data_IF_953774403376
#
_entry.id   IF_953774403376
#
_cell.length_a   1.000
_cell.length_b   1.000
_cell.length_c   1.000
_cell.angle_alpha   90.00
_cell.angle_beta   90.00
_cell.angle_gamma   90.00
#
_symmetry.space_group_name_H-M   'P 1'
#
loop_
_entity.id
_entity.type
_entity.pdbx_description
1 polymer ?
#
# COMPACT_ATOMS: atom_id res chain seq x y z
N UNK A 1 9.89 -7.14 19.74
CA UNK A 1 8.69 -8.51 19.32
C UNK A 1 9.35 -10.10 19.74
N UNK A 2 8.24 -10.58 20.10
CA UNK A 2 8.87 -12.49 20.37
C UNK A 2 8.82 -12.95 19.00
N UNK A 3 9.50 -13.83 18.74
CA UNK A 3 10.00 -14.65 17.61
C UNK A 3 8.76 -15.38 17.14
N UNK A 4 7.47 -16.11 17.80
CA UNK A 4 6.09 -16.34 17.75
C UNK A 4 5.57 -15.14 16.95
N UNK A 5 5.75 -14.14 18.01
CA UNK A 5 4.52 -12.88 17.15
C UNK A 5 5.07 -12.84 16.25
N UNK A 6 6.36 -12.48 15.51
CA UNK A 6 6.96 -12.19 14.09
C UNK A 6 6.29 -13.05 13.10
N UNK A 7 6.76 -14.58 13.35
CA UNK A 7 6.16 -15.64 12.61
C UNK A 7 4.73 -15.71 12.19
N UNK A 8 4.11 -15.14 13.18
CA UNK A 8 3.09 -15.20 12.82
C UNK A 8 2.35 -14.25 11.88
N UNK A 9 3.28 -12.81 12.46
CA UNK A 9 2.64 -11.83 11.34
C UNK A 9 3.14 -11.88 9.94
N UNK A 10 4.19 -13.11 9.96
CA UNK A 10 4.59 -13.05 8.30
C UNK A 10 3.81 -13.78 8.16
N UNK A 11 3.10 -15.25 8.39
CA UNK A 11 2.05 -15.95 8.05
C UNK A 11 0.82 -15.26 7.81
N UNK A 12 0.52 -14.32 8.80
CA UNK A 12 -0.75 -13.33 8.43
C UNK A 12 -0.53 -12.65 7.00
N UNK A 13 0.88 -12.00 6.93
CA UNK A 13 0.97 -10.65 5.64
C UNK A 13 1.45 -11.78 4.55
N UNK A 14 1.70 -13.13 4.84
CA UNK A 14 2.13 -13.62 3.29
C UNK A 14 0.98 -14.66 2.79
N UNK A 15 -0.09 -14.86 3.80
CA UNK A 15 -0.58 -16.00 3.03
C UNK A 15 -2.18 -15.54 3.56
N UNK A 16 -2.40 -15.14 4.99
CA UNK A 16 -3.83 -15.04 5.42
C UNK A 16 -4.34 -13.91 4.90
N UNK A 17 -3.79 -12.75 4.86
CA UNK A 17 -3.94 -11.36 4.08
C UNK A 17 -4.31 -11.40 2.91
N UNK A 18 -3.47 -11.90 1.94
CA UNK A 18 -4.03 -11.99 0.23
C UNK A 18 -5.70 -12.99 0.22
N UNK A 19 -5.60 -13.92 0.64
CA UNK A 19 -6.48 -14.68 0.66
C UNK A 19 -7.57 -13.99 0.84
N UNK A 20 -8.08 -13.58 2.21
CA UNK A 20 -8.39 -12.71 2.78
C UNK A 20 -9.02 -11.26 1.90
N UNK A 21 -8.23 -10.71 1.30
CA UNK A 21 -8.34 -9.57 0.58
C UNK A 21 -8.53 -9.92 -0.61
N UNK A 22 -8.73 -11.27 -1.47
CA UNK A 22 -9.35 -11.95 -2.70
C UNK A 22 -10.55 -12.24 -2.28
N UNK A 23 -11.04 -12.69 -1.23
CA UNK A 23 -12.42 -13.24 -0.71
C UNK A 23 -13.12 -11.34 -0.92
N UNK A 24 -12.93 -10.63 -0.20
CA UNK A 24 -13.43 -9.21 0.16
C UNK A 24 -13.42 -8.36 -1.30
N UNK A 25 -12.29 -8.63 -2.24
CA UNK A 25 -12.62 -7.76 -3.26
C UNK A 25 -13.40 -8.48 -4.11
N UNK A 26 -13.52 -9.82 -4.48
CA UNK A 26 -14.37 -10.59 -4.99
C UNK A 26 -16.25 -10.11 -4.88
N UNK A 27 -16.43 -10.00 -3.19
CA UNK A 27 -17.37 -9.87 -2.31
C UNK A 27 -17.80 -8.33 -3.48
N UNK A 28 -16.93 -7.29 -2.74
CA UNK A 28 -16.83 -5.87 -3.02
C UNK A 28 -17.33 -5.38 -4.71
N UNK A 29 -16.87 -6.31 -5.92
CA UNK A 29 -17.17 -6.40 -7.06
C UNK A 29 -18.48 -7.14 -7.30
N UNK A 30 -19.06 -7.95 -6.76
CA UNK A 30 -19.82 -8.74 -7.05
C UNK A 30 -21.36 -7.89 -6.54
N UNK A 31 -21.26 -7.08 -5.58
CA UNK A 31 -22.42 -6.69 -5.27
C UNK A 31 -22.25 -4.60 -5.65
N UNK A 32 -21.09 -4.21 -6.36
CA UNK A 32 -21.10 -2.79 -7.09
C UNK A 32 -20.26 -2.83 -8.17
N UNK A 33 -20.80 -3.94 -8.99
CA UNK A 33 -20.42 -4.17 -10.20
C UNK A 33 -21.04 -2.95 -11.13
N UNK A 34 -22.42 -2.20 -10.86
CA UNK A 34 -22.51 -1.12 -11.67
C UNK A 34 -22.37 0.34 -11.31
N UNK A 35 -21.19 0.36 -10.11
CA UNK A 35 -20.69 1.57 -9.72
C UNK A 35 -19.06 1.31 -10.50
N UNK A 36 -18.40 0.19 -10.37
CA UNK A 36 -17.19 -0.06 -11.32
C UNK A 36 -17.69 -0.32 -12.33
N UNK A 37 -18.32 -0.08 -13.20
CA UNK A 37 -18.71 0.05 -14.71
C UNK A 37 -18.39 1.51 -14.90
N UNK A 38 -18.79 2.01 -14.15
CA UNK A 38 -18.65 3.44 -14.74
C UNK A 38 -17.15 3.75 -14.64
N UNK A 39 -16.53 3.05 -13.76
CA UNK A 39 -15.02 3.93 -13.44
C UNK A 39 -13.84 2.92 -14.36
N UNK A 40 -14.24 1.82 -14.93
CA UNK A 40 -13.28 1.22 -15.59
C UNK A 40 -12.63 2.09 -16.63
N UNK A 41 -13.36 2.89 -17.37
CA UNK A 41 -12.61 4.06 -18.18
C UNK A 41 -11.58 4.71 -17.85
N UNK A 42 -11.65 5.15 -16.24
CA UNK A 42 -11.09 6.27 -15.57
C UNK A 42 -9.67 5.70 -15.15
N UNK A 43 -9.20 4.02 -15.38
CA UNK A 43 -7.70 3.37 -15.43
C UNK A 43 -6.84 4.59 -16.48
N UNK A 44 -7.24 4.54 -17.38
CA UNK A 44 -6.33 5.45 -18.43
C UNK A 44 -5.84 6.68 -17.92
N UNK A 45 -6.53 7.74 -17.34
CA UNK A 45 -6.68 8.78 -16.76
C UNK A 45 -5.43 9.40 -15.58
N UNK A 46 -5.81 8.20 -15.15
CA UNK A 46 -4.66 7.92 -13.49
C UNK A 46 -2.87 7.57 -14.01
N UNK A 47 -3.20 7.28 -15.18
CA UNK A 47 -1.94 6.71 -15.87
C UNK A 47 -1.05 7.16 -16.18
N UNK A 48 -1.27 8.62 -16.69
CA UNK A 48 -0.78 9.85 -17.33
C UNK A 48 -0.10 10.86 -16.33
N UNK A 49 -1.09 10.42 -14.96
CA UNK A 49 0.09 11.77 -14.02
C UNK A 49 1.20 11.32 -13.72
N UNK A 50 1.71 12.41 -13.34
CA UNK A 50 2.74 11.87 -12.18
C UNK A 50 3.08 11.19 -10.88
N UNK A 51 3.65 10.75 -10.34
CA UNK A 51 3.21 9.94 -9.08
C UNK A 51 3.00 10.96 -7.83
N UNK A 52 3.77 12.25 -7.67
CA UNK A 52 3.32 13.13 -6.72
C UNK A 52 2.09 13.45 -7.12
N UNK A 53 1.36 13.65 -8.35
CA UNK A 53 0.09 14.16 -8.44
C UNK A 53 -1.06 13.03 -8.37
N UNK A 54 -0.83 11.64 -8.65
CA UNK A 54 -2.10 11.00 -8.14
C UNK A 54 -1.85 10.65 -6.53
N UNK A 55 -0.48 10.41 -6.14
CA UNK A 55 -0.32 10.23 -4.45
C UNK A 55 -1.14 11.64 -3.71
N UNK A 56 -1.02 12.99 -4.09
CA UNK A 56 -1.71 14.17 -3.55
C UNK A 56 -3.60 13.66 -4.22
N UNK A 57 -3.83 13.55 -4.84
CA UNK A 57 -5.26 13.09 -5.06
C UNK A 57 -5.95 12.17 -3.82
N UNK A 58 -4.71 10.91 -3.25
CA UNK A 58 -5.15 10.17 -2.48
C UNK A 58 -5.70 10.54 -1.01
N UNK A 59 -6.83 10.10 -0.92
CA UNK A 59 -7.18 10.41 0.45
C UNK A 59 -7.38 9.34 1.82
N UNK A 60 -6.45 9.60 2.42
CA UNK A 60 -6.33 8.87 3.72
C UNK A 60 -7.35 7.85 4.58
N UNK A 61 -7.96 7.41 4.63
CA UNK A 61 -9.27 6.91 5.40
C UNK A 61 -9.05 5.53 5.86
N UNK A 62 -8.91 5.45 7.27
CA UNK A 62 -9.01 4.19 7.68
C UNK A 62 -10.11 2.79 7.67
N UNK A 63 -9.69 1.81 6.98
CA UNK A 63 -10.40 0.69 6.58
C UNK A 63 -11.92 0.24 7.60
N UNK A 64 -12.89 -0.18 7.38
CA UNK A 64 -13.77 -0.65 8.38
C UNK A 64 -13.64 -2.14 8.89
N UNK A 65 -12.91 -2.74 7.63
CA UNK A 65 -12.27 -3.64 7.77
C UNK A 65 -11.03 -4.26 7.76
N UNK A 66 -10.45 -5.29 8.81
CA UNK A 66 -8.86 -5.18 8.95
C UNK A 66 -8.05 -5.80 8.31
N UNK A 67 -7.14 -5.46 7.95
CA UNK A 67 -6.17 -6.06 7.16
C UNK A 67 -6.44 -6.10 5.79
N UNK A 68 -7.39 -5.68 4.98
CA UNK A 68 -7.54 -5.80 3.46
C UNK A 68 -6.87 -5.35 2.63
N UNK A 69 -5.93 -5.65 1.59
CA UNK A 69 -5.37 -5.40 0.26
C UNK A 69 -5.94 -4.69 -0.63
N UNK A 70 -6.74 -3.53 -1.12
CA UNK A 70 -7.50 -3.69 -1.88
C UNK A 70 -6.97 -3.81 -3.01
N UNK A 71 -7.89 -4.30 -4.59
CA UNK A 71 -7.42 -3.83 -5.98
C UNK A 71 -7.58 -2.77 -6.26
N UNK A 72 -6.00 -2.47 -7.18
CA UNK A 72 -6.49 -0.97 -7.53
C UNK A 72 -7.22 -0.70 -8.07
N UNK A 73 -8.04 -0.89 -8.57
CA UNK A 73 -9.58 -0.91 -9.59
C UNK A 73 -10.54 -0.24 -8.09
N UNK A 74 -10.42 -0.95 -7.33
CA UNK A 74 -11.39 -0.90 -6.42
C UNK A 74 -11.08 0.27 -5.42
N UNK A 75 -9.52 0.62 -5.43
CA UNK A 75 -9.01 1.99 -4.48
C UNK A 75 -9.45 3.36 -5.59
N UNK A 76 -9.49 3.54 -7.17
CA UNK A 76 -9.64 4.05 -7.84
C UNK A 76 -11.33 4.50 -8.11
N UNK A 77 -12.33 2.64 -7.52
CA UNK A 77 -13.85 3.29 -7.76
C UNK A 77 -14.13 4.05 -6.69
N UNK A 78 -13.53 4.05 -5.28
CA UNK A 78 -13.51 4.49 -4.20
C UNK A 78 -12.84 6.27 -4.40
N UNK A 79 -12.78 6.42 -5.30
CA UNK A 79 -12.41 7.97 -5.95
C UNK A 79 -10.89 7.92 -4.83
N UNK A 80 -10.46 7.31 -5.01
CA UNK A 80 -8.90 7.10 -4.17
C UNK A 80 -8.64 7.26 -2.87
N UNK A 81 -9.55 6.82 -2.24
CA UNK A 81 -9.85 6.60 -0.48
C UNK A 81 -9.69 5.49 -0.45
N UNK A 82 -8.42 5.18 0.71
CA UNK A 82 -8.31 4.18 0.89
C UNK A 82 -7.30 4.32 2.34
N UNK A 83 -6.83 3.43 3.09
CA UNK A 83 -5.35 3.60 4.07
C UNK A 83 -4.54 3.41 3.50
N UNK A 84 -3.44 3.21 4.50
CA UNK A 84 -2.11 2.82 4.18
C UNK A 84 -1.37 1.69 2.60
N UNK A 85 -1.93 0.62 2.89
CA UNK A 85 -2.22 -0.40 2.15
C UNK A 85 -2.56 0.09 0.89
N UNK A 86 -4.11 0.42 0.55
CA UNK A 86 -4.53 0.97 -0.73
C UNK A 86 -3.02 2.06 -1.57
N UNK A 87 -2.86 3.11 -0.15
CA UNK A 87 -1.20 3.70 -0.99
C UNK A 87 -0.80 2.84 -1.33
N UNK A 88 0.52 2.45 -0.83
CA UNK A 88 1.08 0.90 -1.56
C UNK A 88 0.86 0.46 -2.35
N UNK A 89 -0.29 0.01 -2.74
CA UNK A 89 -0.77 -0.97 -3.60
C UNK A 89 -1.06 -0.05 -4.77
N UNK A 90 -1.69 1.23 -4.39
CA UNK A 90 -1.31 2.35 -6.12
C UNK A 90 -0.81 3.11 -6.07
N UNK A 91 0.53 2.88 -5.40
CA UNK A 91 1.82 2.84 -5.81
C UNK A 91 2.67 2.29 -6.47
N UNK A 92 2.07 1.03 -6.04
CA UNK A 92 3.34 -0.28 -7.25
C UNK A 92 2.18 -0.44 -7.80
N UNK A 93 1.40 -0.25 -8.11
CA UNK A 93 0.63 -0.32 -9.61
C UNK A 93 1.27 1.13 -10.69
N UNK A 94 1.25 2.04 -10.21
CA UNK A 94 1.93 3.07 -10.58
C UNK A 94 3.55 3.19 -11.35
N UNK A 95 4.01 2.34 -10.37
CA UNK A 95 5.58 2.11 -11.00
C UNK A 95 5.37 1.27 -12.21
N UNK A 96 4.44 0.10 -12.07
CA UNK A 96 4.60 -1.21 -13.15
C UNK A 96 4.03 -0.39 -14.50
N UNK A 97 3.36 0.83 -14.26
CA UNK A 97 2.71 1.00 -15.51
C UNK A 97 3.50 1.75 -16.06
N UNK A 98 4.56 2.47 -15.41
CA UNK A 98 6.01 3.26 -15.99
C UNK A 98 7.40 2.74 -15.76
N UNK A 99 7.01 1.32 -15.85
CA UNK A 99 8.20 0.86 -16.89
C UNK A 99 9.34 0.44 -15.46
N UNK A 100 8.95 0.68 -13.89
CA UNK A 100 9.83 0.74 -13.07
C UNK A 100 9.03 -0.06 -11.81
N UNK A 101 9.61 -0.95 -10.91
CA UNK A 101 8.88 -1.63 -10.06
C UNK A 101 9.06 -1.13 -9.02
N UNK A 102 8.17 -1.93 -7.68
CA UNK A 102 7.27 -1.41 -6.65
C UNK A 102 7.51 -2.20 -5.81
N UNK A 103 7.84 -2.69 -4.09
CA UNK A 103 7.88 -3.77 -3.58
C UNK A 103 6.86 -2.98 -1.95
N UNK A 104 5.99 -3.59 -2.03
CA UNK A 104 5.40 -3.33 -0.64
C UNK A 104 6.26 -3.83 0.33
N UNK A 105 6.37 -2.77 1.55
CA UNK A 105 6.95 -2.96 3.04
C UNK A 105 6.34 -2.80 3.64
N UNK A 106 5.95 -3.57 5.06
CA UNK A 106 5.29 -3.86 5.97
C UNK A 106 6.01 -3.44 7.36
N UNK A 107 5.73 -2.03 7.99
CA UNK A 107 6.29 -1.55 8.98
C UNK A 107 5.70 -1.74 10.68
N UNK A 108 6.56 -2.39 11.24
CA UNK A 108 5.44 -2.85 13.13
C UNK A 108 6.47 -2.33 14.04
N UNK A 109 5.55 -1.31 15.07
CA UNK A 109 6.31 -0.90 16.20
C UNK A 109 7.01 -2.35 16.68
N UNK A 110 7.71 -2.26 17.83
CA UNK A 110 8.50 -3.01 18.42
C UNK A 110 7.43 -4.13 19.72
N UNK A 111 6.43 -3.53 19.67
CA UNK A 111 5.66 -4.67 20.32
C UNK A 111 4.61 -5.19 19.40
N UNK A 112 4.25 -4.59 18.08
CA UNK A 112 3.52 -5.30 17.21
C UNK A 112 2.33 -4.75 17.38
N UNK A 113 1.86 -3.75 18.12
CA UNK A 113 0.45 -3.46 17.70
C UNK A 113 0.21 -2.20 16.89
N UNK A 114 0.93 -1.41 16.11
CA UNK A 114 1.21 -0.86 14.80
C UNK A 114 1.93 -1.39 13.56
N UNK A 115 1.14 -1.18 12.62
CA UNK A 115 1.58 -1.37 11.06
C UNK A 115 1.24 0.01 10.56
N UNK A 116 2.61 -0.40 9.73
CA UNK A 116 2.01 0.38 8.61
C UNK A 116 2.96 -0.09 7.21
N UNK A 117 1.73 -0.13 5.86
CA UNK A 117 2.08 -0.30 4.14
C UNK A 117 2.69 1.22 4.09
N UNK A 118 3.81 0.77 3.22
CA UNK A 118 4.80 1.74 2.29
C UNK A 118 5.10 0.97 0.71
N UNK A 119 4.86 1.70 0.06
CA UNK A 119 5.56 1.22 -1.65
C UNK A 119 6.99 1.69 -1.38
N UNK A 120 8.25 0.79 -1.35
CA UNK A 120 9.58 1.28 -2.06
C UNK A 120 9.74 1.09 -3.40
N UNK A 121 10.09 1.97 -4.20
CA UNK A 121 11.23 1.52 -5.47
C UNK A 121 11.82 0.54 -5.55
N UNK A 122 12.02 -0.31 -6.37
CA UNK A 122 13.24 -1.35 -6.55
C UNK A 122 14.27 -1.07 -6.23
N UNK A 123 14.99 0.03 -6.80
CA UNK A 123 16.44 0.72 -6.81
C UNK A 123 16.39 1.50 -5.18
N UNK A 124 15.82 1.48 -4.23
CA UNK A 124 15.62 1.84 -3.35
C UNK A 124 15.61 3.48 -2.69
N UNK A 125 15.68 4.24 -4.44
CA UNK A 125 15.18 5.92 -4.65
C UNK A 125 14.48 6.44 -3.84
N UNK A 126 13.03 6.01 -3.80
CA UNK A 126 12.20 6.47 -3.06
C UNK A 126 11.24 5.70 -2.72
N UNK A 127 10.50 5.95 -1.53
CA UNK A 127 8.88 5.64 -1.24
C UNK A 127 7.92 6.66 -1.35
N UNK A 128 6.57 5.22 -1.01
CA UNK A 128 5.21 6.23 -1.19
C UNK A 128 4.96 5.75 0.55
N UNK A 129 4.20 6.95 1.16
CA UNK A 129 3.18 6.26 2.37
C UNK A 129 1.87 7.62 2.47
N UNK A 130 1.60 6.91 2.48
CA UNK A 130 0.06 7.83 2.04
C UNK A 130 -0.22 8.58 1.32
N UNK A 131 0.28 9.94 1.16
CA UNK A 131 -0.04 10.78 0.09
C UNK A 131 0.92 11.19 -0.34
N UNK A 132 2.09 10.91 0.48
CA UNK A 132 3.58 11.73 0.09
C UNK A 132 4.50 10.35 -0.73
N UNK A 133 5.19 11.44 -1.47
CA UNK A 133 6.41 10.52 -2.17
C UNK A 133 8.16 11.11 -1.64
N UNK A 134 8.62 10.35 -0.82
CA UNK A 134 9.59 10.59 0.02
C UNK A 134 11.03 9.92 -0.66
N UNK A 135 12.12 10.41 -0.76
CA UNK A 135 13.63 10.45 -1.36
C UNK A 135 14.03 9.75 -0.23
N UNK A 136 14.84 8.73 -0.25
CA UNK A 136 15.81 7.91 0.42
C UNK A 136 17.48 7.54 -0.16
N UNK A 137 17.62 7.39 0.87
CA UNK A 137 19.56 7.21 -0.08
C UNK A 137 19.47 5.42 -0.18
N UNK A 138 19.56 5.16 -1.40
CA UNK A 138 19.59 4.05 -1.92
C UNK A 138 20.58 2.77 -1.13
N UNK A 139 21.80 3.76 -0.53
CA UNK A 139 22.96 2.67 0.25
C UNK A 139 22.59 2.87 1.67
N UNK A 140 21.38 3.24 2.26
CA UNK A 140 20.76 3.41 3.90
C UNK A 140 19.48 3.50 3.83
N UNK A 141 18.95 3.26 2.94
CA UNK A 141 17.22 2.94 2.53
C UNK A 141 16.47 2.36 3.68
N UNK A 142 17.01 1.45 4.19
CA UNK A 142 16.01 0.68 6.09
C UNK A 142 16.56 1.97 7.02
N UNK A 143 17.55 2.66 7.01
CA UNK A 143 17.25 3.61 8.47
C UNK A 143 16.85 4.61 8.18
N UNK A 144 16.85 5.22 6.53
CA UNK A 144 16.42 6.54 6.31
C UNK A 144 14.94 5.97 6.15
N UNK A 145 14.00 5.30 6.25
CA UNK A 145 13.07 4.92 5.89
C UNK A 145 12.75 5.02 7.88
N UNK A 146 13.53 4.01 8.45
CA UNK A 146 12.69 4.06 9.79
C UNK A 146 13.04 5.82 10.36
N UNK A 147 14.42 6.32 10.36
CA UNK A 147 14.10 7.57 10.65
C UNK A 147 13.32 8.97 10.15
N UNK A 148 12.46 8.59 8.69
CA UNK A 148 11.40 9.27 8.51
C UNK A 148 10.22 9.15 9.81
N UNK A 149 10.19 8.10 10.14
CA UNK A 149 8.72 7.52 11.14
C UNK A 149 9.41 8.46 12.54
N UNK A 150 10.37 8.63 12.98
CA UNK A 150 10.87 9.05 14.51
C UNK A 150 10.75 7.84 14.95
N UNK A 151 12.07 7.05 14.44
CA UNK A 151 12.16 5.23 15.19
C UNK A 151 11.01 5.05 15.48
N UNK A 152 9.61 5.41 15.46
CA UNK A 152 8.12 4.57 16.05
C UNK A 152 8.07 2.72 15.53
N UNK A 153 8.45 2.38 14.30
CA UNK A 153 8.56 1.08 13.99
C UNK A 153 9.98 0.30 13.77
N UNK A 154 10.32 -0.34 14.09
CA UNK A 154 11.59 -1.38 14.33
C UNK A 154 11.85 -2.45 13.36
N UNK A 155 10.52 -3.13 12.87
CA UNK A 155 10.56 -4.07 12.50
C UNK A 155 10.04 -3.97 10.59
N UNK A 156 10.97 -4.66 9.58
CA UNK A 156 10.27 -4.23 8.22
C UNK A 156 10.67 -5.75 7.45
N UNK A 157 9.21 -6.05 7.21
CA UNK A 157 8.64 -7.16 6.92
C UNK A 157 8.25 -7.20 5.64
#
# INVERSE_FOLDING_TARGET
>A
MSNFKLLATKLWVKILCPTWSFIVNCFYWLFRLNRLKKYLPIKNDYSYLTLNELMSKFKWKADNLKDWNPWVITIIARDLVDDCDGAAVLAKWWYKEHASEGRIVILYSADGKLGHAVCVREDNKEFVSNNEVVVLNPNNWEDDLMQKFGNKYSVII
#
